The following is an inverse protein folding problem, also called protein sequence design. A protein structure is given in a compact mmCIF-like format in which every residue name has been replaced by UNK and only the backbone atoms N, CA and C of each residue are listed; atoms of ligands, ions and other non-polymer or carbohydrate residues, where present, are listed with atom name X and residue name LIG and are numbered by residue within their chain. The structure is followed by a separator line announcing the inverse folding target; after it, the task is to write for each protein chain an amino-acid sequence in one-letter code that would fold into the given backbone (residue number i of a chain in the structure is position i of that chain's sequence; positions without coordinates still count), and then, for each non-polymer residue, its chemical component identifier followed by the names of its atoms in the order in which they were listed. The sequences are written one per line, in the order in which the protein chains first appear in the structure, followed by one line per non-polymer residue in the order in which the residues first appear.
data_IF_697574420344
#
_entry.id   IF_697574420344
#
_cell.length_a   1.000
_cell.length_b   1.000
_cell.length_c   1.000
_cell.angle_alpha   90.00
_cell.angle_beta   90.00
_cell.angle_gamma   90.00
#
_symmetry.space_group_name_H-M   'P 1'
#
loop_
_entity.id
_entity.type
_entity.pdbx_description
1 polymer ?
#
# COMPACT_ATOMS: atom_id res chain seq x y z
N UNK A 1 -5.86 0.67 -25.22
CA UNK A 1 -6.29 1.52 -23.79
C UNK A 1 -4.90 1.66 -23.84
N UNK A 2 -4.35 3.22 -23.62
CA UNK A 2 -2.88 3.19 -22.73
C UNK A 2 -3.64 3.21 -21.70
N UNK A 3 -2.57 2.10 -20.86
CA UNK A 3 -2.71 2.42 -19.39
C UNK A 3 -1.67 3.52 -18.75
N UNK A 4 -1.74 4.19 -17.57
CA UNK A 4 -1.79 5.31 -16.81
C UNK A 4 -0.14 4.86 -17.48
N UNK A 5 0.60 5.79 -17.05
CA UNK A 5 2.05 6.07 -17.09
C UNK A 5 2.70 6.23 -15.86
N UNK A 6 2.28 7.00 -14.92
CA UNK A 6 2.65 7.30 -13.95
C UNK A 6 1.06 7.32 -12.77
N UNK A 7 1.29 7.68 -11.58
CA UNK A 7 0.56 7.19 -10.50
C UNK A 7 -0.53 8.11 -10.67
N UNK A 8 -0.17 9.92 -10.86
CA UNK A 8 -0.93 10.94 -11.21
C UNK A 8 -2.16 11.31 -12.26
N UNK A 9 -1.66 10.29 -13.15
CA UNK A 9 -2.66 10.36 -14.52
C UNK A 9 -4.06 8.98 -13.52
N UNK A 10 -3.85 8.74 -12.40
CA UNK A 10 -5.02 7.91 -11.86
C UNK A 10 -6.32 9.03 -11.26
N UNK A 11 -7.50 8.73 -11.53
CA UNK A 11 -8.45 9.61 -11.14
C UNK A 11 -8.67 9.15 -9.63
N UNK A 12 -8.32 8.00 -9.41
CA UNK A 12 -8.11 7.74 -7.78
C UNK A 12 -7.48 8.53 -6.93
N UNK A 13 -6.43 8.61 -7.46
CA UNK A 13 -5.23 9.31 -6.94
C UNK A 13 -5.12 10.99 -6.83
N UNK A 14 -5.73 11.72 -7.89
CA UNK A 14 -6.43 12.97 -7.75
C UNK A 14 -7.28 13.06 -7.10
N UNK A 15 -8.14 12.19 -6.98
CA UNK A 15 -9.31 12.46 -6.15
C UNK A 15 -8.81 12.11 -4.48
N UNK A 16 -7.60 11.23 -4.34
CA UNK A 16 -7.16 11.39 -2.97
C UNK A 16 -6.47 12.59 -2.31
N UNK A 17 -5.84 13.02 -3.28
CA UNK A 17 -4.96 14.16 -3.22
C UNK A 17 -5.62 15.45 -3.18
N UNK A 18 -6.91 15.57 -4.05
CA UNK A 18 -7.67 16.79 -3.50
C UNK A 18 -8.30 17.10 -2.00
N UNK A 19 -8.55 15.55 -2.27
CA UNK A 19 -9.13 15.33 -0.64
C UNK A 19 -7.92 15.92 0.84
N UNK A 20 -6.17 15.08 0.10
CA UNK A 20 -5.83 15.26 1.45
C UNK A 20 -5.58 17.00 1.43
N UNK A 21 -5.63 17.78 0.62
CA UNK A 21 -5.30 19.17 0.67
C UNK A 21 -6.45 20.05 1.31
N UNK A 22 -7.69 19.46 0.70
CA UNK A 22 -8.96 20.28 1.69
C UNK A 22 -9.01 19.73 3.00
N UNK A 23 -8.37 18.88 3.39
CA UNK A 23 -8.48 17.85 4.91
C UNK A 23 -7.25 19.04 5.54
N UNK A 24 -6.47 19.14 4.92
CA UNK A 24 -5.03 20.27 5.27
C UNK A 24 -5.66 21.46 5.67
N UNK A 25 -6.50 21.98 4.84
CA UNK A 25 -7.36 23.49 4.85
C UNK A 25 -8.17 23.45 5.96
N UNK A 26 -9.09 22.87 6.08
CA UNK A 26 -9.97 22.51 6.94
C UNK A 26 -9.12 22.45 8.53
N UNK A 27 -8.37 21.64 8.85
CA UNK A 27 -7.66 21.33 10.39
C UNK A 27 -7.06 23.13 9.96
N UNK A 28 -6.29 23.53 9.50
CA UNK A 28 -5.89 25.05 9.25
C UNK A 28 -6.66 25.76 9.65
N UNK A 29 -7.84 25.91 8.77
CA UNK A 29 -9.15 26.89 9.52
C UNK A 29 -9.64 26.80 10.28
N UNK A 30 -9.73 25.51 11.11
CA UNK A 30 -11.00 25.33 12.25
C UNK A 30 -10.10 25.20 13.56
N UNK A 31 -11.15 24.71 14.79
CA UNK A 31 -10.53 24.82 15.63
C UNK A 31 -9.70 22.81 15.79
N UNK A 32 -9.88 22.30 14.63
CA UNK A 32 -9.44 20.66 15.39
C UNK A 32 -8.10 20.44 15.42
N UNK A 33 -7.08 21.61 15.65
CA UNK A 33 -5.83 21.97 16.15
C UNK A 33 -6.10 21.44 17.53
N UNK A 34 -7.18 21.89 18.40
CA UNK A 34 -7.70 21.85 19.69
C UNK A 34 -7.75 20.26 20.60
N UNK A 35 -8.17 19.36 19.65
CA UNK A 35 -8.27 17.83 19.72
C UNK A 35 -7.34 17.12 18.78
N UNK A 36 -6.20 16.88 19.58
CA UNK A 36 -4.88 16.46 19.01
C UNK A 36 -5.52 15.24 18.26
N UNK A 37 -5.51 14.14 19.23
CA UNK A 37 -6.52 12.76 18.28
C UNK A 37 -7.41 12.98 17.24
N UNK A 38 -7.91 13.63 17.17
CA UNK A 38 -8.80 13.88 15.56
C UNK A 38 -7.95 14.46 15.00
N UNK A 39 -7.05 15.72 14.86
CA UNK A 39 -6.22 16.11 14.17
C UNK A 39 -5.16 14.75 13.90
N UNK A 40 -4.30 14.23 14.50
CA UNK A 40 -3.90 13.38 13.82
C UNK A 40 -4.61 12.03 13.14
N UNK A 41 -5.31 11.66 13.22
CA UNK A 41 -5.99 10.91 12.81
C UNK A 41 -6.54 11.40 11.23
N UNK A 42 -7.77 12.46 11.48
CA UNK A 42 -7.72 13.10 9.78
C UNK A 42 -6.14 13.51 8.95
N UNK A 43 -5.28 13.93 9.84
CA UNK A 43 -3.91 13.99 8.58
C UNK A 43 -2.92 12.86 8.35
N UNK A 44 -3.27 11.94 9.27
CA UNK A 44 -2.76 10.69 8.69
C UNK A 44 -3.55 9.69 7.88
N UNK A 45 -4.54 9.62 7.96
CA UNK A 45 -5.75 8.70 6.65
C UNK A 45 -5.37 9.84 5.34
N UNK A 46 -6.03 10.59 5.54
CA UNK A 46 -5.85 11.72 4.79
C UNK A 46 -4.36 11.90 3.54
N UNK A 47 -3.38 11.73 4.39
CA UNK A 47 -2.27 11.83 3.97
C UNK A 47 -1.90 10.18 3.15
N UNK A 48 -1.75 9.06 4.17
CA UNK A 48 -2.23 7.99 4.03
C UNK A 48 -2.28 7.38 2.58
N UNK A 49 -3.90 8.03 2.11
CA UNK A 49 -4.78 7.49 0.82
C UNK A 49 -3.79 7.45 -0.86
N UNK A 50 -3.13 8.92 -0.99
CA UNK A 50 -2.23 8.93 -1.89
C UNK A 50 -1.10 8.16 -1.87
N UNK A 51 -0.21 8.18 -0.80
CA UNK A 51 0.78 7.41 -1.08
C UNK A 51 0.41 6.00 -0.79
N UNK A 52 -0.54 5.37 -0.29
CA UNK A 52 -0.56 3.85 -0.40
C UNK A 52 -1.37 3.50 -2.22
N UNK A 53 -1.66 4.62 -2.87
CA UNK A 53 -2.17 4.15 -4.32
C UNK A 53 -0.64 4.30 -5.14
N UNK A 54 0.07 5.64 -4.78
CA UNK A 54 0.97 5.14 -5.47
C UNK A 54 2.44 4.08 -5.24
N UNK A 55 2.21 3.77 -4.14
CA UNK A 55 3.02 2.91 -3.50
C UNK A 55 2.73 1.73 -4.29
N UNK A 56 1.45 1.04 -4.28
CA UNK A 56 0.77 0.15 -5.16
C UNK A 56 1.02 0.03 -6.44
N UNK A 57 1.06 1.44 -7.23
CA UNK A 57 1.12 1.27 -9.06
C UNK A 57 3.00 1.49 -9.18
N UNK A 58 3.50 1.32 -8.16
CA UNK A 58 4.92 0.93 -8.51
C UNK A 58 5.06 -0.10 -8.23
N UNK A 59 4.48 -0.82 -7.72
CA UNK A 59 4.69 -2.53 -7.54
C UNK A 59 4.57 -3.58 -8.93
N UNK A 60 4.46 -2.64 -9.62
CA UNK A 60 3.87 -3.92 -11.65
C UNK A 60 3.07 -5.13 -11.29
N UNK A 61 2.65 -5.77 -10.12
CA UNK A 61 1.79 -6.69 -10.49
C UNK A 61 0.30 -6.10 -9.80
N UNK A 62 -0.75 -6.60 -10.58
CA UNK A 62 -1.87 -6.50 -10.35
C UNK A 62 -2.66 -6.50 -9.34
N UNK A 63 -2.21 -8.39 -8.70
CA UNK A 63 -2.67 -8.22 -6.99
C UNK A 63 -2.46 -7.46 -6.14
N UNK A 64 -0.84 -7.28 -6.49
CA UNK A 64 -0.41 -5.87 -5.25
C UNK A 64 -1.01 -4.41 -5.32
N UNK A 65 -1.30 -4.17 -6.52
CA UNK A 65 -2.06 -2.94 -6.70
C UNK A 65 -3.66 -2.81 -6.14
N UNK A 66 -4.09 -4.19 -6.51
CA UNK A 66 -5.33 -4.33 -5.71
C UNK A 66 -5.30 -4.22 -4.21
N UNK A 67 -4.57 -4.92 -3.72
CA UNK A 67 -4.04 -4.90 -2.05
C UNK A 67 -3.89 -3.50 -1.74
N UNK A 68 -3.06 -2.95 -2.41
CA UNK A 68 -2.62 -1.60 -1.81
C UNK A 68 -3.74 -0.79 -1.64
N UNK A 69 -4.82 -0.40 -3.23
CA UNK A 69 -6.30 0.03 -3.17
C UNK A 69 -7.20 -0.18 -1.76
N UNK A 70 -6.96 -1.36 -1.72
CA UNK A 70 -8.12 -1.78 -0.42
C UNK A 70 -7.69 -1.05 0.74
N UNK A 71 -6.41 -1.18 1.19
CA UNK A 71 -6.04 -0.37 2.32
C UNK A 71 -6.01 1.08 2.20
N UNK A 72 -5.83 1.36 0.94
CA UNK A 72 -6.16 3.28 0.36
C UNK A 72 -7.73 3.40 0.67
N UNK A 73 -8.43 2.57 0.45
CA UNK A 73 -10.39 2.84 0.68
C UNK A 73 -9.77 3.01 2.46
N UNK A 74 -9.26 1.72 3.23
CA UNK A 74 -9.72 1.90 4.64
C UNK A 74 -9.52 3.58 5.08
N UNK A 75 -8.58 3.54 4.42
CA UNK A 75 -8.15 5.25 4.85
C UNK A 75 -9.19 6.28 4.94
N UNK A 76 -9.25 6.17 3.57
CA UNK A 76 -10.63 6.84 2.60
C UNK A 76 -12.20 7.22 3.72
N UNK A 77 -12.34 5.26 3.99
CA UNK A 77 -13.50 5.67 5.02
C UNK A 77 -13.20 6.37 6.52
N UNK A 78 -11.99 6.03 6.89
CA UNK A 78 -11.25 6.60 8.29
C UNK A 78 -11.37 8.35 7.91
N UNK A 79 -11.28 8.78 7.12
CA UNK A 79 -11.16 10.38 6.95
C UNK A 79 -12.63 10.21 6.57
N UNK A 80 -13.52 10.08 5.82
CA UNK A 80 -14.73 10.32 5.69
C UNK A 80 -15.48 10.26 7.51
N UNK A 81 -15.07 9.68 8.12
CA UNK A 81 -15.90 9.35 9.18
C UNK A 81 -15.31 10.10 10.60
N UNK A 82 -13.61 10.51 10.39
CA UNK A 82 -13.04 11.57 10.98
C UNK A 82 -14.00 12.86 10.67
N UNK A 83 -14.11 13.14 9.19
CA UNK A 83 -14.53 14.35 8.95
C UNK A 83 -16.16 14.53 9.81
N UNK A 84 -17.08 13.82 10.13
CA UNK A 84 -18.18 13.66 10.97
C UNK A 84 -17.60 14.03 12.50
N UNK A 85 -17.11 13.27 12.54
CA UNK A 85 -16.36 13.53 14.77
C UNK A 85 -16.09 15.11 14.60
N UNK A 86 -15.79 15.81 13.16
CA UNK A 86 -15.41 17.39 13.38
C UNK A 86 -16.11 18.16 13.61
N UNK A 87 -17.63 17.60 12.85
CA UNK A 87 -18.66 18.41 13.48
C UNK A 87 -19.35 18.04 14.69
N UNK A 88 -19.29 16.85 14.74
CA UNK A 88 -20.23 16.18 16.51
C UNK A 88 -19.46 17.03 17.45
N UNK A 89 -17.96 17.25 17.20
CA UNK A 89 -17.24 17.55 18.46
C UNK A 89 -17.39 19.11 18.63
N UNK A 90 -17.96 19.94 17.28
CA UNK A 90 -17.99 21.37 17.00
C UNK A 90 -17.32 22.02 16.59
N UNK A 91 -16.40 21.60 16.30
CA UNK A 91 -14.82 22.05 14.95
C UNK A 91 -15.12 22.17 13.98
N UNK A 92 -16.01 21.92 13.16
CA UNK A 92 -16.15 22.36 11.63
C UNK A 92 -18.02 22.40 11.57
N UNK A 93 -18.16 23.10 10.64
CA UNK A 93 -19.55 22.65 10.17
C UNK A 93 -20.05 22.20 9.23
N UNK A 94 -21.11 21.60 8.72
CA UNK A 94 -21.33 20.53 8.04
C UNK A 94 -21.22 20.63 6.27
N UNK A 95 -20.86 22.32 6.15
CA UNK A 95 -20.86 23.10 4.88
C UNK A 95 -19.57 23.01 4.75
N UNK A 96 -18.87 23.00 5.64
CA UNK A 96 -17.43 22.95 5.23
C UNK A 96 -16.77 21.04 5.29
N UNK A 97 -17.43 20.26 5.46
CA UNK A 97 -17.24 18.68 5.77
C UNK A 97 -17.84 18.47 4.66
N UNK A 98 -18.72 18.63 3.61
CA UNK A 98 -19.93 18.22 2.55
C UNK A 98 -18.54 17.99 0.95
N UNK A 99 -18.04 19.05 0.80
CA UNK A 99 -17.21 18.94 -0.03
C UNK A 99 -16.29 17.57 -0.60
N UNK A 100 -15.47 17.57 0.90
CA UNK A 100 -14.67 16.54 1.41
C UNK A 100 -14.77 15.32 1.29
N UNK A 101 -16.37 15.14 2.24
CA UNK A 101 -17.11 13.41 1.76
C UNK A 101 -17.39 13.01 0.54
N UNK A 102 -17.53 14.04 -0.11
CA UNK A 102 -18.24 13.68 -2.10
C UNK A 102 -16.58 13.45 -2.38
N UNK A 103 -15.39 14.22 -1.95
CA UNK A 103 -14.27 13.74 -2.65
C UNK A 103 -13.69 12.21 -1.98
N UNK A 104 -13.94 12.06 -0.63
CA UNK A 104 -13.74 10.53 -0.32
C UNK A 104 -14.58 9.80 -1.08
N UNK A 105 -16.12 9.35 -0.86
CA UNK A 105 -16.89 9.19 -2.04
C UNK A 105 -16.52 8.63 -3.48
N UNK A 106 -16.35 9.64 -4.50
CA UNK A 106 -15.70 9.40 -5.36
C UNK A 106 -14.20 8.99 -5.83
N UNK A 107 -13.24 9.01 -4.66
CA UNK A 107 -12.18 8.05 -4.41
C UNK A 107 -12.39 6.78 -4.01
N UNK A 108 -13.14 6.26 -3.27
CA UNK A 108 -13.72 5.41 -3.09
C UNK A 108 -14.19 4.65 -4.02
N UNK A 109 -15.17 5.07 -4.93
CA UNK A 109 -16.00 4.22 -6.40
C UNK A 109 -14.73 4.40 -7.18
N UNK A 110 -13.84 4.89 -7.46
CA UNK A 110 -12.87 5.44 -8.68
C UNK A 110 -11.75 3.65 -7.95
N UNK A 111 -11.53 4.07 -6.24
CA UNK A 111 -10.69 2.68 -6.13
C UNK A 111 -11.07 1.58 -6.34
N UNK A 112 -12.61 0.98 -5.94
CA UNK A 112 -13.21 0.05 -5.88
C UNK A 112 -13.23 -0.49 -7.91
N UNK A 113 -13.41 0.52 -8.68
CA UNK A 113 -13.41 0.13 -9.94
C UNK A 113 -12.31 -0.21 -10.59
N UNK A 114 -11.21 0.83 -9.83
CA UNK A 114 -9.99 0.13 -10.27
C UNK A 114 -9.15 -1.20 -9.58
N UNK A 115 -10.11 -1.55 -8.68
CA UNK A 115 -9.81 -2.91 -8.09
C UNK A 115 -10.46 -3.96 -8.92
N UNK A 116 -11.59 -3.57 -9.16
CA UNK A 116 -12.50 -4.81 -10.25
C UNK A 116 -11.83 -5.06 -11.42
N UNK A 117 -11.01 -3.81 -12.00
CA UNK A 117 -10.30 -3.85 -13.34
C UNK A 117 -9.19 -4.39 -13.26
N UNK A 118 -8.53 -4.49 -12.32
CA UNK A 118 -6.89 -5.19 -11.68
C UNK A 118 -7.20 -6.64 -11.76
N UNK A 119 -8.38 -7.23 -11.15
CA UNK A 119 -8.95 -8.29 -11.02
C UNK A 119 -8.49 -9.08 -12.46
N UNK A 120 -9.41 -8.64 -13.11
CA UNK A 120 -9.06 -9.09 -14.97
C UNK A 120 -7.83 -9.08 -15.38
N UNK A 121 -7.56 -8.19 -15.19
CA UNK A 121 -5.86 -8.09 -15.70
C UNK A 121 -5.00 -8.61 -15.51
N UNK A 122 -4.13 -8.95 -17.04
CA UNK A 122 -3.12 -10.18 -16.78
C UNK A 122 -1.59 -9.70 -16.72
N UNK A 123 -0.90 -10.20 -16.06
CA UNK A 123 0.27 -9.54 -15.61
C UNK A 123 1.04 -8.75 -16.85
N UNK A 124 2.08 -7.97 -16.78
CA UNK A 124 2.21 -7.34 -17.80
C UNK A 124 3.63 -8.59 -18.00
N UNK A 125 3.11 -9.09 -19.39
CA UNK A 125 3.92 -9.88 -19.98
C UNK A 125 4.91 -11.15 -19.07
N UNK A 126 4.32 -12.09 -18.37
CA UNK A 126 5.48 -13.29 -18.31
C UNK A 126 5.98 -14.08 -19.58
N UNK A 127 7.20 -13.01 -20.31
CA UNK A 127 7.98 -14.11 -21.03
C UNK A 127 7.99 -15.33 -20.65
N UNK A 128 7.35 -16.56 -21.44
CA UNK A 128 7.53 -17.86 -21.10
C UNK A 128 9.14 -17.94 -19.87
N UNK A 129 8.73 -18.48 -19.11
CA UNK A 129 9.61 -18.93 -18.14
C UNK A 129 10.52 -20.02 -18.54
N UNK A 130 11.73 -19.66 -18.97
CA UNK A 130 12.92 -20.59 -19.66
C UNK A 130 12.21 -21.85 -18.37
N UNK A 131 12.60 -22.72 -18.87
CA UNK A 131 12.29 -24.17 -17.84
C UNK A 131 13.33 -23.89 -17.08
N UNK A 132 13.57 -23.52 -15.87
CA UNK A 132 14.86 -23.77 -15.05
C UNK A 132 15.75 -25.13 -15.44
N UNK A 133 16.82 -25.35 -16.22
CA UNK A 133 17.86 -25.55 -16.35
C UNK A 133 17.77 -26.32 -14.79
N UNK A 134 17.11 -27.77 -14.57
CA UNK A 134 17.70 -28.45 -13.49
C UNK A 134 18.99 -28.55 -14.06
N UNK A 135 19.73 -28.20 -13.23
CA UNK A 135 21.13 -28.62 -12.72
C UNK A 135 21.30 -30.15 -12.52
N UNK A 136 21.79 -30.91 -13.24
CA UNK A 136 22.24 -32.10 -13.41
C UNK A 136 22.67 -32.11 -12.03
N UNK A 137 22.19 -33.07 -11.03
CA UNK A 137 23.05 -33.30 -10.29
C UNK A 137 24.59 -33.67 -10.54
N UNK A 138 25.81 -33.22 -10.29
CA UNK A 138 27.37 -33.33 -10.23
C UNK A 138 27.71 -34.60 -9.40
N UNK A 139 27.59 -36.10 -10.37
CA UNK A 139 28.00 -37.40 -9.03
C UNK A 139 28.68 -36.50 -7.88
N UNK A 140 28.41 -37.01 -6.57
CA UNK A 140 28.98 -37.18 -5.91
C UNK A 140 30.30 -38.18 -5.79
N UNK A 141 31.66 -37.89 -6.12
CA UNK A 141 32.61 -38.80 -6.08
C UNK A 141 32.98 -39.24 -4.48
N UNK A 142 32.34 -39.92 -4.20
CA UNK A 142 32.44 -40.56 -2.87
C UNK A 142 34.19 -41.08 -3.14
N UNK A 143 35.23 -40.54 -2.61
CA UNK A 143 36.22 -41.35 -2.49
C UNK A 143 35.94 -42.02 -1.17
N UNK A 144 35.65 -43.29 -0.57
CA UNK A 144 35.90 -43.80 0.81
C UNK A 144 36.84 -43.54 1.17
N UNK A 145 37.64 -42.64 1.92
CA UNK A 145 38.71 -42.93 2.80
C UNK A 145 38.42 -43.98 4.10
N UNK A 146 39.08 -44.30 4.52
CA UNK A 146 39.03 -45.04 5.68
C UNK A 146 39.03 -43.95 7.07
N UNK A 147 38.72 -43.28 7.91
CA UNK A 147 38.45 -43.27 8.83
C UNK A 147 39.76 -44.20 9.85
N UNK A 148 41.13 -43.65 9.75
CA UNK A 148 41.86 -44.26 10.73
C UNK A 148 42.10 -43.34 12.35
N UNK A 149 41.45 -44.17 13.06
CA UNK A 149 41.02 -43.72 14.92
C UNK A 149 42.56 -43.10 15.25
N UNK A 150 42.39 -41.78 16.56
CA UNK A 150 43.48 -41.21 16.72
C UNK A 150 44.40 -42.19 17.58
N UNK A 151 45.35 -42.26 17.83
CA UNK A 151 46.76 -42.72 18.53
C UNK A 151 46.75 -42.28 19.72
N UNK A 152 46.74 -42.40 20.77
CA UNK A 152 46.74 -42.67 21.93
C UNK A 152 47.89 -41.80 22.75
N UNK A 153 47.49 -41.15 23.71
CA UNK A 153 48.69 -40.36 24.67
C UNK A 153 50.13 -40.58 25.02
N UNK A 154 51.22 -40.28 24.44
CA UNK A 154 52.86 -40.81 25.22
C UNK A 154 52.51 -40.34 26.63
N UNK A 155 52.29 -40.72 26.97
CA UNK A 155 52.70 -40.52 28.55
C UNK A 155 54.34 -40.81 28.74
N UNK A 156 55.19 -39.72 28.96
CA UNK A 156 56.02 -39.73 29.56
C UNK A 156 56.65 -39.74 31.19
N UNK A 157 57.79 -40.29 31.03
CA UNK A 157 58.45 -41.01 32.34
C UNK A 157 58.13 -40.13 33.67
#
# INVERSE_FOLDING_TARGET
MRGARSHEELIVWQLAYQLKLGVYELIRTTRIRSDRDLHDQLRNSARATPRLIAEGFGRYLPGDFARYLRTANGELKETFDSLRDAVDSGYATQEQIIPLQRLSKRASKAASSLIAYLRTAKPPNESPRTPRRRKSAEPVNRTDEPNEPPEPPEQDP
#
